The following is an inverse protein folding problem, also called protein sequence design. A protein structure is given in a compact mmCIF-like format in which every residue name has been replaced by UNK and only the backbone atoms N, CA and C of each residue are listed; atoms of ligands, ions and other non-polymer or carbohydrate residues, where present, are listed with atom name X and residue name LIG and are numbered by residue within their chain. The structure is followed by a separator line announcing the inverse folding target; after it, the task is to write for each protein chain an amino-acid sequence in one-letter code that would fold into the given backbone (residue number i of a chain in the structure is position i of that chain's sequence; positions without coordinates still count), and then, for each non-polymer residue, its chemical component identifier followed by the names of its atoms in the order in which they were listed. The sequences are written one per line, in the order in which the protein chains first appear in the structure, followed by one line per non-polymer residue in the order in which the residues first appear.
data_IF_630842220445
#
_entry.id   IF_630842220445
#
_cell.length_a   1.000
_cell.length_b   1.000
_cell.length_c   1.000
_cell.angle_alpha   90.00
_cell.angle_beta   90.00
_cell.angle_gamma   90.00
#
_symmetry.space_group_name_H-M   'P 1'
#
loop_
_entity.id
_entity.type
_entity.pdbx_description
1 polymer ?
#
# COMPACT_ATOMS: atom_id res chain seq x y z
N UNK A 1 -34.27 18.25 -5.34
CA UNK A 1 -32.85 17.00 -5.73
C UNK A 1 -31.60 17.31 -5.81
N UNK A 2 -31.22 18.87 -6.09
CA UNK A 2 -29.55 19.48 -5.98
C UNK A 2 -29.62 19.20 -4.21
N UNK A 3 -29.73 19.90 -3.75
CA UNK A 3 -30.30 19.73 -1.78
C UNK A 3 -29.40 18.48 -1.53
N UNK A 4 -30.85 17.66 -2.12
CA UNK A 4 -30.54 16.13 -1.13
C UNK A 4 -28.82 15.56 -1.82
N UNK A 5 -28.69 15.22 -3.02
CA UNK A 5 -27.53 14.83 -3.85
C UNK A 5 -26.13 15.68 -3.07
N UNK A 6 -26.35 16.94 -2.73
CA UNK A 6 -24.85 17.28 -1.68
C UNK A 6 -24.94 17.57 -0.23
N UNK A 7 -26.07 17.16 0.47
CA UNK A 7 -26.18 16.55 1.40
C UNK A 7 -25.82 15.17 1.31
N UNK A 8 -25.53 14.34 0.76
CA UNK A 8 -25.02 13.22 0.29
C UNK A 8 -23.64 12.71 0.37
N UNK A 9 -23.20 14.12 -0.85
CA UNK A 9 -21.75 13.80 -1.31
C UNK A 9 -20.73 14.18 0.30
N UNK A 10 -21.45 15.32 1.11
CA UNK A 10 -20.89 15.99 2.09
C UNK A 10 -20.99 15.35 3.12
N UNK A 11 -22.17 13.76 3.15
CA UNK A 11 -22.06 12.95 4.16
C UNK A 11 -20.77 11.96 3.86
N UNK A 12 -20.57 11.48 2.22
CA UNK A 12 -19.54 10.35 2.05
C UNK A 12 -18.48 11.19 2.35
N UNK A 13 -18.15 12.54 2.25
CA UNK A 13 -16.79 13.47 2.84
C UNK A 13 -16.42 13.22 3.75
N UNK A 14 -17.64 13.37 4.83
CA UNK A 14 -17.77 13.37 6.61
C UNK A 14 -17.12 11.51 6.84
N UNK A 15 -17.85 10.83 6.03
CA UNK A 15 -17.40 8.74 6.49
C UNK A 15 -16.03 8.61 5.71
N UNK A 16 -15.54 9.22 4.70
CA UNK A 16 -14.08 9.24 4.27
C UNK A 16 -13.17 9.60 5.41
N UNK A 17 -13.39 10.89 6.07
CA UNK A 17 -12.54 11.57 6.95
C UNK A 17 -12.28 10.71 8.38
N UNK A 18 -13.72 9.90 8.29
CA UNK A 18 -13.70 9.81 10.45
C UNK A 18 -12.79 8.16 9.78
N UNK A 19 -13.21 7.51 8.73
CA UNK A 19 -12.27 6.46 8.30
C UNK A 19 -10.52 6.66 8.36
N UNK A 20 -10.28 7.80 7.55
CA UNK A 20 -8.99 8.36 7.38
C UNK A 20 -8.56 8.49 8.66
N UNK A 21 -9.60 8.65 9.69
CA UNK A 21 -9.11 9.11 11.17
C UNK A 21 -8.65 8.03 11.91
N UNK A 22 -9.50 6.73 11.97
CA UNK A 22 -9.06 5.53 12.76
C UNK A 22 -7.78 5.14 11.83
N UNK A 23 -7.94 5.17 10.59
CA UNK A 23 -6.81 4.57 9.85
C UNK A 23 -5.45 5.30 10.61
N UNK A 24 -5.19 6.87 10.49
CA UNK A 24 -4.36 7.36 11.09
C UNK A 24 -3.55 6.98 12.67
N UNK A 25 -5.09 6.96 13.35
CA UNK A 25 -4.92 6.00 15.11
C UNK A 25 -4.26 4.96 15.04
N UNK A 26 -4.45 3.84 13.91
CA UNK A 26 -4.15 2.56 13.91
C UNK A 26 -2.78 2.60 13.58
N UNK A 27 -2.14 3.95 12.49
CA UNK A 27 -0.73 3.58 12.37
C UNK A 27 0.19 4.93 13.45
N UNK A 28 -0.65 5.43 14.07
CA UNK A 28 0.60 6.11 14.84
C UNK A 28 1.28 5.34 15.60
N UNK A 29 1.13 4.29 16.21
CA UNK A 29 2.35 3.81 17.14
C UNK A 29 3.53 3.64 16.16
N UNK A 30 3.71 3.34 15.27
CA UNK A 30 4.75 3.35 14.06
C UNK A 30 5.64 4.77 13.82
N UNK A 31 4.85 6.04 14.52
CA UNK A 31 5.37 7.41 14.87
C UNK A 31 5.71 7.53 15.90
N UNK A 32 5.58 7.35 17.02
CA UNK A 32 5.20 7.92 18.65
C UNK A 32 5.90 6.29 19.36
N UNK A 33 5.90 5.39 18.54
CA UNK A 33 6.43 4.34 20.20
C UNK A 33 7.87 3.13 19.12
N UNK A 34 7.95 3.53 18.11
CA UNK A 34 8.69 2.56 17.03
C UNK A 34 10.41 2.71 18.05
N UNK A 35 10.76 3.42 18.40
CA UNK A 35 12.27 3.66 19.45
C UNK A 35 12.16 2.10 20.71
N UNK A 36 10.88 2.07 20.75
CA UNK A 36 10.35 1.47 22.27
C UNK A 36 9.83 -0.07 21.61
N UNK A 37 9.75 -0.01 20.38
CA UNK A 37 8.77 -1.31 20.29
C UNK A 37 9.67 -2.59 19.88
N UNK A 38 9.00 -3.47 20.42
CA UNK A 38 10.00 -4.77 20.22
C UNK A 38 9.01 -5.65 18.62
N UNK A 39 10.05 -5.18 17.64
CA UNK A 39 9.87 -5.74 16.57
C UNK A 39 10.54 -7.39 16.45
N UNK A 40 9.08 -8.34 16.32
CA UNK A 40 9.80 -10.05 15.87
C UNK A 40 10.42 -9.97 14.40
N UNK A 41 12.05 -10.19 15.02
CA UNK A 41 13.29 -10.81 13.53
C UNK A 41 12.38 -11.90 12.75
N UNK A 42 11.32 -11.33 11.53
CA UNK A 42 10.82 -12.05 10.55
C UNK A 42 11.85 -11.67 9.03
N UNK A 43 11.62 -12.13 8.42
CA UNK A 43 11.90 -12.22 7.20
C UNK A 43 12.56 -10.34 7.03
N UNK A 44 11.21 -9.28 7.31
CA UNK A 44 11.52 -8.36 7.29
C UNK A 44 13.11 -7.97 7.44
N UNK A 45 13.38 -7.93 9.11
CA UNK A 45 14.59 -7.86 9.64
C UNK A 45 15.73 -8.62 9.16
N UNK A 46 15.44 -9.91 9.01
CA UNK A 46 16.23 -11.01 8.86
C UNK A 46 16.64 -10.89 7.58
N UNK A 47 16.02 -10.53 6.39
CA UNK A 47 16.40 -10.91 4.88
C UNK A 47 16.03 -9.26 4.21
N UNK A 48 14.89 -8.99 4.25
CA UNK A 48 14.30 -8.02 3.66
C UNK A 48 14.97 -6.94 3.33
N UNK A 49 15.23 -5.59 4.75
CA UNK A 49 15.97 -4.63 5.21
C UNK A 49 17.42 -4.99 4.59
N UNK A 50 18.06 -5.78 5.20
CA UNK A 50 19.61 -6.53 4.88
C UNK A 50 19.84 -6.64 4.07
N UNK A 51 19.13 -7.17 2.72
CA UNK A 51 19.39 -7.37 1.30
C UNK A 51 19.35 -6.14 0.79
N UNK A 52 18.56 -5.68 1.22
CA UNK A 52 18.98 -4.09 0.62
C UNK A 52 20.40 -2.86 1.01
N UNK A 53 20.37 -3.41 2.51
CA UNK A 53 21.51 -2.70 2.91
C UNK A 53 22.87 -2.92 2.35
N UNK A 54 22.84 -4.30 2.26
CA UNK A 54 23.92 -4.89 1.62
C UNK A 54 24.28 -3.99 -0.32
N UNK A 55 22.83 -4.84 -0.87
CA UNK A 55 23.00 -3.97 -1.92
C UNK A 55 23.15 -2.51 -2.46
N UNK A 56 22.96 -1.68 -1.27
CA UNK A 56 22.99 -0.08 -1.29
C UNK A 56 24.61 0.10 -0.90
N UNK A 57 25.17 -0.41 0.64
CA UNK A 57 26.61 -0.15 0.75
C UNK A 57 27.30 -0.48 -0.88
N UNK A 58 26.89 -1.77 -1.16
CA UNK A 58 27.53 -1.95 -2.29
C UNK A 58 28.50 -1.07 -4.01
N UNK A 59 27.26 -0.07 -3.64
CA UNK A 59 27.34 1.03 -4.42
C UNK A 59 26.36 0.35 -5.72
N UNK A 60 26.42 -0.66 -5.82
CA UNK A 60 25.71 -1.56 -7.43
C UNK A 60 23.92 -1.40 -7.83
N UNK A 61 23.49 -0.29 -6.75
CA UNK A 61 22.22 -0.55 -7.14
C UNK A 61 21.52 -0.49 -8.49
N UNK A 62 22.49 0.25 -9.35
CA UNK A 62 21.70 0.75 -10.80
C UNK A 62 23.25 -0.16 -11.70
N UNK A 63 23.78 -1.15 -10.92
CA UNK A 63 25.00 -2.18 -11.67
C UNK A 63 24.17 -2.97 -12.49
N UNK A 64 24.90 -3.88 -13.70
CA UNK A 64 24.72 -4.63 -14.28
C UNK A 64 24.32 -5.82 -13.74
N UNK A 65 23.42 -6.67 -14.29
CA UNK A 65 22.96 -7.65 -13.41
C UNK A 65 24.18 -9.02 -13.49
N UNK A 66 25.30 -9.10 -14.10
CA UNK A 66 26.37 -9.89 -13.65
C UNK A 66 27.54 -9.44 -12.63
N UNK A 67 26.98 -7.87 -11.77
CA UNK A 67 28.01 -7.41 -11.55
C UNK A 67 28.16 -8.16 -9.93
N UNK A 68 29.24 -8.60 -9.36
CA UNK A 68 29.12 -9.19 -8.13
C UNK A 68 29.28 -8.81 -7.28
N UNK A 69 28.34 -8.63 -5.89
CA UNK A 69 27.90 -7.89 -4.82
C UNK A 69 28.43 -9.32 -3.72
N UNK A 70 29.35 -8.27 -3.08
CA UNK A 70 30.13 -9.08 -1.80
C UNK A 70 29.01 -8.95 -1.07
N UNK A 71 29.66 -9.80 0.35
CA UNK A 71 28.84 -9.78 1.51
C UNK A 71 27.69 -10.61 1.63
N UNK A 72 27.19 -11.48 0.79
CA UNK A 72 25.92 -12.51 0.66
C UNK A 72 26.56 -13.49 0.38
N UNK A 73 27.09 -14.54 0.98
CA UNK A 73 27.13 -16.33 0.47
C UNK A 73 28.72 -16.46 -0.29
N UNK A 74 29.69 -15.26 -0.12
CA UNK A 74 30.64 -15.27 -0.76
C UNK A 74 30.40 -14.66 -2.40
N UNK A 75 29.74 -13.63 -2.58
CA UNK A 75 29.57 -13.09 -3.71
C UNK A 75 28.36 -13.53 -4.26
N UNK A 76 27.34 -13.00 -5.08
CA UNK A 76 26.30 -12.92 -5.98
C UNK A 76 26.24 -11.96 -6.90
N UNK A 77 26.14 -12.31 -7.80
CA UNK A 77 25.31 -11.36 -8.94
C UNK A 77 24.00 -10.47 -8.55
N UNK A 78 24.23 -8.93 -8.65
CA UNK A 78 23.21 -7.83 -8.49
C UNK A 78 21.90 -8.34 -9.11
N UNK A 79 21.87 -9.21 -10.36
CA UNK A 79 20.82 -9.77 -11.09
C UNK A 79 20.05 -10.74 -9.41
N UNK A 80 20.36 -11.11 -8.92
CA UNK A 80 19.55 -12.24 -7.98
C UNK A 80 19.02 -10.85 -6.86
N UNK A 81 19.77 -9.65 -6.78
CA UNK A 81 18.90 -9.13 -5.55
C UNK A 81 18.08 -8.08 -5.87
N UNK A 82 17.60 -7.75 -5.30
CA UNK A 82 16.43 -6.38 -5.20
C UNK A 82 16.48 -5.58 -6.69
N UNK A 83 15.47 -5.62 -7.88
CA UNK A 83 15.14 -4.76 -9.16
C UNK A 83 15.44 -3.50 -8.56
N UNK A 84 15.95 -2.91 -9.67
CA UNK A 84 16.63 -1.30 -9.50
C UNK A 84 15.43 -0.70 -9.64
N UNK A 85 14.09 -1.04 -10.00
CA UNK A 85 12.80 -0.91 -10.28
C UNK A 85 11.82 -0.40 -8.69
N UNK A 86 12.75 -1.08 -7.94
CA UNK A 86 11.69 -1.32 -6.65
C UNK A 86 11.63 -0.50 -5.54
N UNK A 87 10.40 0.23 -5.13
CA UNK A 87 10.08 2.00 -4.38
C UNK A 87 10.83 1.27 -3.33
N UNK A 88 10.70 -0.01 -2.46
CA UNK A 88 11.36 -0.32 -1.31
C UNK A 88 12.55 0.10 -1.49
N UNK A 89 13.52 -0.53 -2.32
CA UNK A 89 14.50 -0.56 -2.43
C UNK A 89 15.13 1.44 -2.48
N UNK A 90 14.69 2.02 -3.09
CA UNK A 90 14.66 3.35 -2.97
C UNK A 90 14.54 4.00 -1.85
N UNK A 91 13.00 3.69 -1.08
CA UNK A 91 12.69 4.87 0.18
C UNK A 91 14.08 3.65 1.02
N UNK A 92 14.55 2.91 1.36
CA UNK A 92 15.44 2.59 1.87
C UNK A 92 16.69 3.23 1.56
N UNK A 93 17.17 3.57 -0.06
CA UNK A 93 18.56 4.20 0.05
C UNK A 93 18.19 5.23 0.52
N UNK A 94 16.87 6.47 0.33
CA UNK A 94 16.98 7.74 0.77
C UNK A 94 16.77 7.86 2.15
N UNK A 95 15.92 6.64 2.62
CA UNK A 95 15.44 7.31 4.05
C UNK A 95 15.98 6.37 5.42
N UNK A 96 16.74 5.38 4.74
CA UNK A 96 17.15 4.49 5.65
C UNK A 96 16.07 3.48 5.97
N UNK A 97 16.32 2.00 6.83
CA UNK A 97 15.62 0.60 6.72
C UNK A 97 14.93 1.46 7.64
N UNK A 98 14.84 1.68 8.64
CA UNK A 98 13.89 2.36 9.57
C UNK A 98 12.49 3.14 9.05
N UNK A 99 13.05 4.52 8.70
CA UNK A 99 11.77 5.44 8.06
C UNK A 99 11.35 4.86 6.71
N UNK A 100 12.06 4.27 6.06
CA UNK A 100 11.34 3.44 4.46
C UNK A 100 10.22 2.46 4.93
N UNK A 101 10.53 1.18 6.27
CA UNK A 101 9.47 0.89 6.87
C UNK A 101 8.28 1.39 7.08
N UNK A 102 8.24 2.16 8.23
CA UNK A 102 7.36 3.36 8.59
C UNK A 102 6.41 3.91 7.50
N UNK A 103 7.09 4.55 6.55
CA UNK A 103 6.46 5.18 5.25
C UNK A 103 5.66 4.15 4.31
N UNK A 104 6.47 2.57 3.68
CA UNK A 104 6.08 1.84 3.56
C UNK A 104 4.56 1.49 4.06
N UNK A 105 4.85 1.27 5.98
CA UNK A 105 3.28 0.63 6.13
C UNK A 105 2.54 1.45 6.16
N UNK A 106 2.59 2.78 5.55
CA UNK A 106 1.35 4.30 5.70
C UNK A 106 0.88 3.92 4.13
N UNK A 107 1.88 3.69 3.65
CA UNK A 107 1.63 3.83 2.04
C UNK A 107 1.03 2.39 1.48
N UNK A 108 1.07 1.24 2.10
CA UNK A 108 0.17 -0.10 1.55
C UNK A 108 -1.65 0.09 2.45
N UNK A 109 -1.44 0.75 3.88
CA UNK A 109 -2.94 0.60 4.38
C UNK A 109 -3.56 2.63 3.62
N UNK A 110 -2.97 3.22 3.50
CA UNK A 110 -4.33 4.37 2.48
C UNK A 110 -4.43 3.75 1.04
N UNK A 111 -3.04 3.00 0.65
CA UNK A 111 -3.71 2.44 -0.72
C UNK A 111 -4.77 1.38 -0.54
N UNK A 112 -4.80 1.14 0.48
CA UNK A 112 -5.89 -0.18 0.14
C UNK A 112 -6.85 0.42 0.88
N UNK A 113 -7.14 1.38 1.73
CA UNK A 113 -8.09 2.06 1.80
C UNK A 113 -8.67 2.58 0.58
N UNK A 114 -8.18 3.20 -0.04
CA UNK A 114 -8.83 4.07 -1.24
C UNK A 114 -8.86 3.20 -2.22
N UNK A 115 -8.06 2.32 -2.42
CA UNK A 115 -8.16 1.15 -3.47
C UNK A 115 -9.46 0.83 -3.65
N UNK A 116 -10.07 0.34 -2.43
CA UNK A 116 -11.10 -0.39 -1.79
C UNK A 116 -12.21 0.26 -2.07
N UNK A 117 -12.33 1.73 -1.56
CA UNK A 117 -13.63 2.67 -1.92
C UNK A 117 -13.53 2.88 -3.07
N UNK A 118 -12.46 2.98 -3.80
CA UNK A 118 -12.63 3.32 -5.84
C UNK A 118 -13.66 2.46 -6.15
N UNK A 119 -12.90 0.97 -6.01
CA UNK A 119 -13.57 -0.14 -6.25
C UNK A 119 -15.20 -0.45 -6.43
N UNK A 120 -15.56 -0.23 -5.10
CA UNK A 120 -17.19 -0.22 -4.41
C UNK A 120 -18.01 0.33 -5.10
N UNK A 121 -17.15 1.85 -5.07
CA UNK A 121 -17.73 2.91 -5.87
C UNK A 121 -18.29 2.62 -7.27
N UNK A 122 -17.62 1.71 -8.27
CA UNK A 122 -17.75 1.29 -8.97
C UNK A 122 -18.56 -0.14 -9.35
N UNK A 123 -18.64 -0.42 -8.21
CA UNK A 123 -19.12 -1.96 -8.48
C UNK A 123 -20.77 -1.09 -8.38
N UNK A 124 -21.10 -0.39 -7.08
CA UNK A 124 -22.55 0.29 -6.72
C UNK A 124 -22.34 0.95 -7.74
N UNK A 125 -22.38 1.89 -8.83
CA UNK A 125 -22.19 2.22 -9.66
C UNK A 125 -23.73 1.23 -11.04
N UNK A 126 -22.96 0.02 -11.08
CA UNK A 126 -23.70 -1.01 -11.68
C UNK A 126 -24.86 -1.70 -11.34
N UNK A 127 -24.63 -1.64 -9.70
CA UNK A 127 -26.20 -2.62 -8.85
C UNK A 127 -26.95 -1.21 -8.99
N UNK A 128 -26.95 -0.16 -8.79
CA UNK A 128 -27.40 0.90 -9.01
C UNK A 128 -28.38 1.50 -7.20
N UNK A 129 -27.95 0.61 -6.19
CA UNK A 129 -27.93 1.22 -4.53
C UNK A 129 -26.49 1.27 -3.93
N UNK A 130 -26.32 2.64 -3.95
CA UNK A 130 -24.99 3.27 -2.60
C UNK A 130 -25.65 3.16 -1.08
N UNK A 131 -25.14 1.95 -0.46
CA UNK A 131 -25.04 2.79 0.45
C UNK A 131 -23.45 2.65 1.30
N UNK A 132 -23.12 4.11 1.59
CA UNK A 132 -21.91 5.22 1.44
C UNK A 132 -21.52 4.45 2.72
N UNK A 133 -21.78 4.08 3.86
CA UNK A 133 -21.63 3.64 4.94
C UNK A 133 -21.08 2.25 4.95
N UNK A 134 -21.61 1.70 4.66
CA UNK A 134 -21.58 0.16 4.61
C UNK A 134 -20.15 0.26 3.35
N UNK A 135 -20.15 0.82 2.27
CA UNK A 135 -18.90 0.92 1.75
C UNK A 135 -17.96 1.60 2.05
N UNK A 136 -17.53 2.66 2.89
CA UNK A 136 -16.80 3.60 3.20
C UNK A 136 -16.21 2.38 4.51
N UNK A 137 -17.06 1.90 5.49
CA UNK A 137 -16.63 0.87 6.70
C UNK A 137 -15.83 -0.22 5.82
N UNK A 138 -16.10 -1.30 4.78
CA UNK A 138 -15.26 -2.45 4.28
C UNK A 138 -14.13 -2.07 3.67
N UNK A 139 -14.23 -0.75 3.40
CA UNK A 139 -12.58 -0.22 2.59
C UNK A 139 -12.22 0.44 3.92
N UNK A 140 -12.22 0.78 5.14
CA UNK A 140 -11.84 1.17 6.28
C UNK A 140 -11.69 -0.61 7.00
N UNK A 141 -12.16 -1.55 6.93
CA UNK A 141 -11.62 -3.27 7.21
C UNK A 141 -10.71 -3.58 6.46
N UNK A 142 -10.51 -3.33 5.19
CA UNK A 142 -9.93 -3.54 4.41
C UNK A 142 -8.27 -2.78 4.65
N UNK A 143 -7.92 -1.56 4.79
CA UNK A 143 -7.44 -0.52 5.42
C UNK A 143 -6.71 -1.14 6.20
N UNK A 144 -7.42 -1.58 7.39
CA UNK A 144 -7.14 -2.22 8.41
C UNK A 144 -6.21 -3.39 8.80
N UNK A 145 -6.32 -4.01 7.42
CA UNK A 145 -5.67 -6.13 7.61
C UNK A 145 -4.01 -5.46 7.91
N UNK A 146 -3.27 -6.38 8.51
CA UNK A 146 -2.35 -7.01 8.70
C UNK A 146 -1.22 -6.82 7.43
N UNK A 147 -1.34 -6.21 6.87
CA UNK A 147 -0.44 -6.19 5.38
C UNK A 147 1.36 -6.16 5.98
N UNK A 148 1.72 -7.50 5.06
CA UNK A 148 3.10 -7.54 5.04
C UNK A 148 3.43 -6.40 3.76
N UNK A 149 4.07 -5.45 4.42
CA UNK A 149 4.43 -3.91 4.23
C UNK A 149 5.86 -4.38 3.05
N UNK A 150 6.50 -5.41 2.90
CA UNK A 150 7.61 -5.60 2.23
C UNK A 150 6.97 -6.50 0.81
N UNK A 151 5.66 -6.71 0.90
CA UNK A 151 5.09 -6.76 -0.55
C UNK A 151 4.51 -5.91 -0.86
N UNK A 152 4.83 -4.59 -0.80
CA UNK A 152 4.67 -3.28 -1.31
C UNK A 152 3.03 -3.42 -1.48
N UNK A 153 2.60 -2.46 -2.43
CA UNK A 153 1.29 -2.23 -2.67
C UNK A 153 0.91 -3.27 -3.67
N UNK A 154 0.96 -4.59 -3.67
CA UNK A 154 0.73 -5.58 -4.70
C UNK A 154 -0.93 -5.86 -4.25
N UNK A 155 -0.69 -6.30 -2.75
CA UNK A 155 -2.51 -6.94 -2.42
C UNK A 155 -3.54 -5.26 -1.75
N UNK A 156 -2.65 -4.31 -1.01
CA UNK A 156 -3.30 -3.34 -1.16
C UNK A 156 -4.09 -2.25 -2.02
N UNK A 157 -3.74 -2.76 -3.21
CA UNK A 157 -3.64 -2.45 -4.77
C UNK A 157 -4.61 -3.12 -5.76
N UNK A 158 -4.75 -4.21 -5.59
CA UNK A 158 -5.73 -5.35 -6.10
C UNK A 158 -7.16 -4.43 -6.36
N UNK A 159 -7.69 -3.83 -5.54
CA UNK A 159 -9.16 -3.14 -5.98
C UNK A 159 -8.87 -2.34 -7.01
N UNK A 160 -7.71 -1.74 -7.24
CA UNK A 160 -7.34 -0.99 -8.77
C UNK A 160 -7.47 -1.48 -9.49
N UNK A 161 -6.70 -2.27 -10.16
CA UNK A 161 -7.01 -3.50 -10.67
C UNK A 161 -8.40 -3.91 -11.24
N UNK A 162 -9.08 -4.64 -10.21
CA UNK A 162 -10.37 -4.82 -10.58
C UNK A 162 -11.14 -3.87 -11.06
N UNK A 163 -10.80 -2.46 -10.48
CA UNK A 163 -11.54 -1.36 -10.78
C UNK A 163 -11.14 -0.74 -12.53
N UNK A 164 -9.81 -0.92 -12.58
CA UNK A 164 -9.45 -0.97 -14.08
C UNK A 164 -9.98 -2.08 -15.23
N UNK A 165 -10.35 -3.59 -14.40
CA UNK A 165 -11.00 -4.33 -15.18
C UNK A 165 -12.25 -4.29 -15.17
N UNK A 166 -13.18 -3.30 -14.78
CA UNK A 166 -14.61 -3.56 -14.36
C UNK A 166 -14.88 -2.88 -15.94
N UNK A 167 -14.29 -2.03 -16.46
CA UNK A 167 -14.95 -1.14 -17.65
C UNK A 167 -15.02 -2.50 -18.74
N UNK A 168 -14.27 -3.68 -18.60
CA UNK A 168 -14.36 -4.79 -19.78
C UNK A 168 -15.26 -5.77 -19.19
N UNK A 169 -15.34 -5.79 -18.13
CA UNK A 169 -16.37 -6.86 -17.16
C UNK A 169 -17.96 -6.28 -16.97
N UNK A 170 -18.26 -4.92 -16.94
CA UNK A 170 -19.72 -4.58 -16.49
C UNK A 170 -20.05 -4.22 -17.88
N UNK A 171 -20.40 -4.40 -19.41
CA UNK A 171 -21.62 -4.03 -20.05
C UNK A 171 -22.23 -2.58 -19.43
N UNK A 172 -21.49 -1.29 -19.58
CA UNK A 172 -22.68 -0.41 -19.02
C UNK A 172 -23.82 -0.64 -19.41
N UNK A 173 -25.26 -0.67 -18.50
CA UNK A 173 -26.10 -0.62 -18.80
C UNK A 173 -26.74 0.75 -18.80
N UNK A 174 -26.60 1.10 -20.30
CA UNK A 174 -27.13 2.72 -20.77
C UNK A 174 -28.67 2.80 -20.18
N UNK A 175 -28.51 3.82 -19.06
CA UNK A 175 -30.05 3.75 -18.64
C UNK A 175 -30.60 4.82 -19.92
N UNK A 176 -31.35 4.18 -20.43
CA UNK A 176 -31.98 4.73 -21.63
C UNK A 176 -32.87 5.48 -20.73
#
# INVERSE_FOLDING_TARGET
MIKAHFLLDKLEKHLVEIGLMVLIIYLAPYWSGYSEATFLIHDSLNCNIVFNEILINSGKILGKSTDSIDGFMGGVDRGVMRSKFSLLLWLQYILGGEWSYRILVVLVHLTAYFSMNIWLKRCVEYLGEDNRMIRIFISLLFGLLPFWPHAGIAIAGMPLLFYSFSSFCFKTVRKR
#
